data_IF_438423561057
#
_entry.id   IF_438423561057
#
_cell.length_a   1.000
_cell.length_b   1.000
_cell.length_c   1.000
_cell.angle_alpha   90.00
_cell.angle_beta   90.00
_cell.angle_gamma   90.00
#
_symmetry.space_group_name_H-M   'P 1'
#
loop_
_entity.id
_entity.type
_entity.pdbx_description
1 polymer ?
#
# COMPACT_ATOMS: atom_id res chain seq x y z
N UNK A 1 2.51 13.24 -15.10
CA UNK A 1 1.02 12.97 -15.03
C UNK A 1 0.67 14.29 -13.99
N UNK A 2 0.66 15.79 -14.20
CA UNK A 2 0.00 16.55 -13.02
C UNK A 2 -0.89 16.05 -12.36
N UNK A 3 -0.81 16.14 -10.93
CA UNK A 3 -1.89 15.58 -9.90
C UNK A 3 -2.79 16.40 -10.06
N UNK A 4 -4.33 16.14 -10.07
CA UNK A 4 -5.15 16.68 -10.52
C UNK A 4 -5.57 17.24 -9.33
N UNK A 5 -6.12 18.66 -8.96
CA UNK A 5 -6.02 19.36 -8.07
C UNK A 5 -7.82 19.87 -7.72
N UNK A 6 -8.23 19.47 -6.55
CA UNK A 6 -9.75 19.81 -6.09
C UNK A 6 -10.56 21.50 -6.69
N UNK A 7 -11.52 20.94 -7.27
CA UNK A 7 -12.28 22.43 -7.36
C UNK A 7 -12.11 23.43 -6.34
N UNK A 8 -12.52 24.47 -6.19
CA UNK A 8 -13.04 25.33 -4.94
C UNK A 8 -14.08 24.65 -4.64
N UNK A 9 -15.16 24.75 -5.26
CA UNK A 9 -16.60 23.90 -4.64
C UNK A 9 -16.34 22.74 -4.27
N UNK A 10 -15.51 21.69 -4.35
CA UNK A 10 -15.40 20.26 -4.08
C UNK A 10 -14.71 20.24 -2.58
N UNK A 11 -13.68 21.83 -2.38
CA UNK A 11 -13.35 21.84 -1.28
C UNK A 11 -14.03 22.57 -0.32
N UNK A 12 -15.39 23.67 -0.24
CA UNK A 12 -16.01 24.26 0.28
C UNK A 12 -16.97 23.13 0.29
N UNK A 13 -17.01 21.91 -0.12
CA UNK A 13 -18.46 21.06 -0.13
C UNK A 13 -17.74 20.13 1.43
N UNK A 14 -16.65 19.66 0.85
CA UNK A 14 -15.60 18.58 1.65
C UNK A 14 -15.88 19.36 3.03
N UNK A 15 -15.50 20.76 3.05
CA UNK A 15 -15.45 21.16 4.65
C UNK A 15 -16.94 21.39 5.44
N UNK A 16 -17.73 21.87 4.67
CA UNK A 16 -18.83 21.95 4.94
C UNK A 16 -19.73 20.53 5.65
N UNK A 17 -19.09 18.93 4.72
CA UNK A 17 -19.34 17.90 4.92
C UNK A 17 -18.86 17.52 6.61
N UNK A 18 -17.66 18.20 6.49
CA UNK A 18 -16.72 18.00 7.65
C UNK A 18 -17.24 18.56 9.30
N UNK A 19 -18.11 19.61 9.32
CA UNK A 19 -18.38 20.24 9.92
C UNK A 19 -17.32 20.93 10.59
N UNK A 20 -16.47 21.71 9.82
CA UNK A 20 -14.76 21.94 10.24
C UNK A 20 -13.77 20.93 11.26
N UNK A 21 -14.29 19.87 11.47
CA UNK A 21 -13.71 19.13 12.19
C UNK A 21 -12.67 18.05 11.16
N UNK A 22 -11.79 17.56 11.24
CA UNK A 22 -10.65 16.66 10.72
C UNK A 22 -11.54 15.45 10.63
N UNK A 23 -11.61 14.62 9.14
CA UNK A 23 -12.13 13.26 8.64
C UNK A 23 -11.20 12.19 8.74
N UNK A 24 -9.95 12.69 9.38
CA UNK A 24 -8.94 11.37 9.71
C UNK A 24 -9.61 10.50 10.47
N UNK A 25 -9.58 9.33 10.00
CA UNK A 25 -10.40 8.29 10.36
C UNK A 25 -8.81 7.14 10.19
N UNK A 26 -9.04 5.88 11.81
CA UNK A 26 -9.00 4.79 11.69
C UNK A 26 -6.50 4.70 10.70
N UNK A 27 -6.21 3.56 10.53
CA UNK A 27 -4.80 3.27 10.72
C UNK A 27 -3.92 3.95 9.46
N UNK A 28 -4.16 4.45 8.75
CA UNK A 28 -4.05 5.18 7.44
C UNK A 28 -3.54 6.00 8.26
N UNK A 29 -4.14 6.98 9.14
CA UNK A 29 -3.55 8.54 9.74
C UNK A 29 -2.63 7.66 11.15
N UNK A 30 -2.48 6.65 11.89
CA UNK A 30 -1.96 6.59 12.28
C UNK A 30 -2.57 5.83 13.99
N UNK A 31 -4.31 5.73 13.34
CA UNK A 31 -5.19 5.46 14.84
C UNK A 31 -5.39 4.18 14.52
N UNK A 32 -6.44 3.54 15.87
CA UNK A 32 -6.47 2.07 15.78
C UNK A 32 -7.96 2.19 14.71
N UNK A 33 -8.79 1.31 14.54
CA UNK A 33 -9.45 1.31 13.90
C UNK A 33 -10.47 1.97 14.55
N UNK A 34 -11.51 2.36 13.56
CA UNK A 34 -12.87 3.31 14.35
C UNK A 34 -12.71 4.17 14.40
N UNK A 35 -10.88 4.47 15.38
CA UNK A 35 -10.80 6.00 16.31
C UNK A 35 -10.55 6.98 14.52
N UNK A 36 -11.03 8.57 14.92
CA UNK A 36 -11.17 9.33 14.46
C UNK A 36 -10.44 10.79 15.50
N UNK A 37 -9.84 11.21 14.38
CA UNK A 37 -8.81 12.74 15.33
C UNK A 37 -9.90 13.54 15.41
N UNK A 38 -11.42 14.19 14.81
CA UNK A 38 -11.60 14.82 15.66
C UNK A 38 -11.60 16.59 15.85
N UNK A 39 -10.44 16.81 15.55
CA UNK A 39 -9.81 18.00 15.85
C UNK A 39 -10.47 18.92 15.01
N UNK A 40 -10.96 20.27 15.69
CA UNK A 40 -11.26 21.97 15.09
C UNK A 40 -10.43 21.83 13.94
N UNK A 41 -10.67 22.69 12.94
CA UNK A 41 -9.59 22.62 11.42
C UNK A 41 -9.51 23.66 11.33
N UNK A 42 -9.86 24.90 12.59
CA UNK A 42 -9.48 25.73 12.76
C UNK A 42 -7.83 26.99 12.52
N UNK A 43 -7.19 25.92 13.02
CA UNK A 43 -5.42 26.50 12.88
C UNK A 43 -5.15 26.03 11.06
N UNK A 44 -5.98 25.47 10.67
CA UNK A 44 -5.13 25.12 9.28
C UNK A 44 -6.20 24.00 8.68
N UNK A 45 -6.70 23.90 6.87
CA UNK A 45 -6.91 22.84 6.64
C UNK A 45 -6.41 22.21 5.81
N UNK A 46 -6.17 21.22 5.24
CA UNK A 46 -5.85 20.89 4.14
C UNK A 46 -6.56 19.41 3.60
N UNK A 47 -6.72 19.43 1.96
CA UNK A 47 -8.04 18.80 1.44
C UNK A 47 -6.90 17.59 0.84
N UNK A 48 -7.34 16.74 0.61
CA UNK A 48 -6.70 15.51 0.48
C UNK A 48 -7.09 14.20 0.01
N UNK A 49 -6.37 13.51 -1.06
CA UNK A 49 -7.18 12.61 -1.65
C UNK A 49 -7.48 11.44 -0.94
N UNK A 50 -8.50 11.01 -0.55
CA UNK A 50 -8.78 9.08 0.21
C UNK A 50 -7.44 8.60 -0.19
N UNK A 51 -7.85 8.31 -1.62
CA UNK A 51 -6.94 7.39 -2.41
C UNK A 51 -6.14 8.18 -3.56
N UNK A 52 -4.61 8.73 -3.29
CA UNK A 52 -3.68 9.39 -4.09
C UNK A 52 -4.04 9.23 -5.49
N UNK A 53 -4.06 10.50 -6.12
CA UNK A 53 -4.46 10.26 -7.88
C UNK A 53 -3.58 9.75 -8.38
N UNK A 54 -2.23 9.17 -8.09
CA UNK A 54 -0.66 8.40 -8.98
C UNK A 54 -1.39 7.06 -8.39
N UNK A 55 -2.23 6.55 -7.57
CA UNK A 55 -2.86 5.18 -7.33
C UNK A 55 -4.11 5.29 -7.74
N UNK A 56 -4.74 6.24 -8.59
CA UNK A 56 -6.44 6.05 -10.25
C UNK A 56 -7.28 6.36 -8.66
N UNK A 57 -6.61 7.58 -8.22
CA UNK A 57 -8.12 8.52 -7.03
C UNK A 57 -8.90 9.44 -8.25
N UNK A 58 -9.77 9.63 -7.67
CA UNK A 58 -10.37 10.90 -8.65
C UNK A 58 -10.54 11.95 -7.90
N UNK A 59 -10.99 13.02 -8.42
CA UNK A 59 -11.37 14.38 -7.82
C UNK A 59 -12.90 14.94 -7.54
N UNK A 60 -13.15 13.73 -7.06
CA UNK A 60 -15.03 13.59 -6.47
C UNK A 60 -15.05 14.34 -5.34
N UNK A 61 -16.25 14.88 -4.86
CA UNK A 61 -16.27 14.86 -3.36
C UNK A 61 -15.93 14.26 -2.34
N UNK A 62 -16.32 12.75 -2.59
CA UNK A 62 -16.01 11.36 -1.97
C UNK A 62 -14.59 11.26 -1.46
N UNK A 63 -13.77 11.72 -2.76
CA UNK A 63 -12.59 11.09 -2.24
C UNK A 63 -11.55 12.74 -1.77
N UNK A 64 -12.44 13.78 -1.69
CA UNK A 64 -11.72 14.97 -0.98
C UNK A 64 -12.08 14.71 0.77
N UNK A 65 -10.64 14.51 1.31
CA UNK A 65 -10.95 14.97 3.00
C UNK A 65 -10.18 16.30 3.05
N UNK A 66 -11.36 16.66 4.22
CA UNK A 66 -10.73 17.50 5.28
C UNK A 66 -9.86 17.06 6.21
N UNK A 67 -8.73 17.21 6.46
CA UNK A 67 -7.74 16.72 7.44
C UNK A 67 -6.72 17.77 7.99
N UNK A 68 -6.12 17.95 9.22
CA UNK A 68 -5.54 18.53 10.34
C UNK A 68 -4.32 18.31 9.13
N UNK A 69 -3.59 19.68 9.74
CA UNK A 69 -1.59 19.01 9.02
C UNK A 69 -1.30 17.96 9.66
N UNK A 70 -0.94 17.80 10.96
CA UNK A 70 -0.88 16.40 11.42
C UNK A 70 -1.05 15.20 10.63
N UNK A 71 -2.63 14.94 10.82
CA UNK A 71 -2.86 14.01 10.41
C UNK A 71 -2.49 14.06 8.33
N UNK A 72 -2.39 15.05 7.72
CA UNK A 72 -1.91 15.35 6.61
C UNK A 72 -0.96 14.75 6.21
N UNK A 73 0.68 15.14 7.34
CA UNK A 73 2.11 14.81 7.50
C UNK A 73 1.74 13.56 7.56
N UNK A 74 1.09 12.56 8.70
CA UNK A 74 1.28 10.88 8.62
C UNK A 74 1.30 10.79 6.97
N UNK A 75 -0.44 10.99 6.70
CA UNK A 75 -0.24 9.77 5.42
C UNK A 75 0.35 10.47 4.52
N UNK A 76 0.49 11.69 4.29
CA UNK A 76 1.43 11.96 3.09
C UNK A 76 2.61 11.01 2.72
N UNK A 77 3.25 10.88 4.36
CA UNK A 77 4.59 10.18 4.49
C UNK A 77 4.51 8.82 4.05
N UNK A 78 3.23 8.11 4.32
CA UNK A 78 2.70 6.47 4.24
C UNK A 78 2.37 6.08 2.35
N UNK A 79 1.87 7.41 1.94
CA UNK A 79 1.60 7.32 0.45
C UNK A 79 2.28 7.35 -0.53
N UNK A 80 3.97 8.25 -0.43
CA UNK A 80 4.64 9.09 -0.75
C UNK A 80 5.49 7.36 -0.58
N UNK A 81 5.53 6.63 0.31
CA UNK A 81 6.00 5.19 0.09
C UNK A 81 5.19 4.39 -0.67
N UNK A 82 3.70 4.20 -0.63
CA UNK A 82 3.34 3.28 -1.87
C UNK A 82 3.58 3.68 -3.20
N UNK A 83 3.48 5.23 -3.42
CA UNK A 83 3.44 5.81 -4.74
C UNK A 83 4.56 5.35 -5.37
N UNK A 84 5.68 5.37 -4.60
CA UNK A 84 7.27 5.15 -4.78
C UNK A 84 7.24 3.79 -5.52
N UNK A 85 6.84 2.86 -4.44
CA UNK A 85 6.76 1.28 -4.98
C UNK A 85 5.82 0.75 -6.07
N UNK A 86 4.75 1.26 -5.94
CA UNK A 86 3.88 1.33 -8.02
C UNK A 86 4.91 1.75 -8.63
N UNK A 87 5.33 2.82 -8.62
CA UNK A 87 6.36 3.07 -9.39
C UNK A 87 8.18 2.11 -9.74
N UNK A 88 8.76 1.38 -9.07
CA UNK A 88 9.07 0.84 -9.15
C UNK A 88 8.34 -0.34 -9.60
N UNK A 89 7.36 -0.95 -9.12
CA UNK A 89 6.94 -1.80 -9.85
C UNK A 89 6.07 -1.94 -11.38
N UNK A 90 5.79 -0.69 -11.82
CA UNK A 90 5.63 -0.55 -12.82
C UNK A 90 6.53 -0.25 -13.85
N UNK A 91 7.83 0.26 -13.08
CA UNK A 91 9.28 0.32 -13.77
C UNK A 91 9.65 -1.03 -14.26
N UNK A 92 10.00 -2.18 -13.22
CA UNK A 92 9.84 -3.47 -13.56
C UNK A 92 9.37 -4.04 -14.43
N UNK A 93 8.05 -4.00 -14.61
CA UNK A 93 7.35 -4.28 -15.38
C UNK A 93 7.28 -3.98 -17.09
N UNK A 94 7.74 -2.45 -17.08
CA UNK A 94 7.56 -1.85 -18.67
C UNK A 94 9.01 -2.40 -18.54
N UNK A 95 10.55 -3.18 -18.24
CA UNK A 95 11.30 -3.26 -18.49
C UNK A 95 12.12 -2.10 -18.95
N UNK A 96 11.84 -0.96 -18.09
CA UNK A 96 12.61 0.49 -17.95
C UNK A 96 13.99 0.56 -16.92
N UNK A 97 13.41 -0.86 -15.76
CA UNK A 97 14.97 -1.38 -15.20
C UNK A 97 15.11 -2.71 -15.38
N UNK A 98 16.62 -2.85 -16.13
CA UNK A 98 16.67 -4.29 -16.48
C UNK A 98 17.00 -4.99 -14.71
N UNK A 99 16.14 -6.04 -15.31
CA UNK A 99 16.10 -7.02 -14.05
C UNK A 99 17.34 -7.57 -13.55
N UNK A 100 17.38 -7.54 -11.78
CA UNK A 100 18.88 -7.95 -11.51
C UNK A 100 19.52 -9.40 -11.87
N UNK A 101 20.81 -9.51 -12.52
CA UNK A 101 20.92 -10.26 -13.31
C UNK A 101 21.07 -11.62 -12.39
N UNK A 102 21.13 -13.04 -12.69
CA UNK A 102 21.27 -14.01 -11.98
C UNK A 102 22.67 -14.36 -11.27
N UNK A 103 22.25 -13.96 -9.61
CA UNK A 103 23.54 -13.85 -8.35
C UNK A 103 24.28 -15.26 -9.25
N UNK A 104 25.78 -14.75 -10.02
CA UNK A 104 27.02 -16.29 -9.95
C UNK A 104 27.57 -16.20 -8.77
N UNK A 105 27.09 -16.71 -7.93
CA UNK A 105 27.94 -17.30 -6.50
C UNK A 105 28.31 -18.61 -6.95
N UNK A 106 29.50 -18.94 -6.17
CA UNK A 106 29.78 -20.31 -6.15
C UNK A 106 28.54 -21.21 -5.26
N UNK A 107 28.61 -22.05 -5.58
CA UNK A 107 27.69 -23.04 -4.81
C UNK A 107 28.32 -23.75 -3.55
N UNK A 108 27.36 -23.65 -2.19
CA UNK A 108 27.59 -23.82 -1.07
C UNK A 108 29.02 -25.48 -1.43
N UNK A 109 30.01 -24.96 -0.38
CA UNK A 109 30.77 -26.34 -0.44
C UNK A 109 29.98 -27.78 -0.32
N UNK A 110 30.40 -29.03 -1.45
CA UNK A 110 29.92 -29.97 -0.93
C UNK A 110 30.30 -31.06 0.42
N UNK A 111 29.90 -30.99 1.29
CA UNK A 111 30.32 -31.60 2.48
C UNK A 111 30.82 -33.28 2.04
N UNK A 112 31.48 -34.27 2.36
CA UNK A 112 31.67 -35.10 2.34
C UNK A 112 30.26 -36.16 2.56
N UNK A 113 29.79 -35.71 3.83
CA UNK A 113 28.70 -36.31 4.34
C UNK A 113 27.56 -36.01 3.44
N UNK A 114 27.34 -35.20 2.39
CA UNK A 114 26.10 -35.22 1.15
C UNK A 114 26.34 -36.21 0.29
N UNK A 115 27.69 -36.71 -0.07
CA UNK A 115 27.87 -37.74 -0.80
C UNK A 115 27.41 -39.09 -0.16
N UNK A 116 27.65 -39.57 1.14
CA UNK A 116 27.09 -40.63 1.76
C UNK A 116 25.45 -40.35 1.97
N UNK A 117 25.02 -39.77 1.57
CA UNK A 117 23.51 -39.48 1.80
C UNK A 117 22.78 -40.72 0.89
N UNK A 118 22.04 -42.04 0.97
CA UNK A 118 21.34 -42.78 0.18
C UNK A 118 19.87 -42.15 0.24
N UNK A 119 19.96 -42.50 -0.88
CA UNK A 119 18.37 -41.85 -1.23
C UNK A 119 17.46 -42.37 -0.58
N UNK A 120 16.48 -41.53 0.00
CA UNK A 120 15.12 -42.52 0.93
C UNK A 120 14.22 -43.07 -0.48
N UNK A 121 13.93 -44.03 -0.05
CA UNK A 121 12.48 -44.88 -0.92
C UNK A 121 11.23 -44.05 -1.05
N UNK A 122 11.29 -43.88 -2.08
CA UNK A 122 9.80 -43.41 -2.43
C UNK A 122 8.73 -43.94 -1.88
N UNK A 123 8.04 -43.55 -0.54
CA UNK A 123 6.82 -43.90 -0.59
C UNK A 123 5.80 -43.82 -1.49
N UNK A 124 5.14 -44.61 -1.67
CA UNK A 124 3.48 -44.16 -2.25
C UNK A 124 2.47 -43.57 -1.83
N UNK A 125 2.02 -42.69 -3.17
CA UNK A 125 0.96 -41.33 -2.72
C UNK A 125 0.07 -41.81 -1.45
N UNK A 126 -0.21 -41.58 -0.56
CA UNK A 126 -1.27 -42.06 0.62
C UNK A 126 -2.50 -41.44 -0.17
N UNK A 127 -2.95 -42.44 -0.19
CA UNK A 127 -4.80 -42.58 -1.03
C UNK A 127 -5.35 -41.51 0.29
N UNK A 128 -5.61 -40.75 0.55
CA UNK A 128 -6.38 -39.61 1.72
C UNK A 128 -8.38 -39.68 1.75
N UNK A 129 -8.40 -40.30 0.94
CA UNK A 129 -9.50 -40.44 0.58
C UNK A 129 -10.30 -42.15 0.00
N UNK A 130 -10.85 -42.70 0.50
CA UNK A 130 -11.65 -44.01 -0.57
C UNK A 130 -12.64 -43.54 -1.11
N UNK A 131 -12.83 -44.02 -2.06
CA UNK A 131 -14.00 -43.74 -3.26
C UNK A 131 -15.19 -44.60 -2.33
N UNK A 132 -16.16 -44.12 -1.36
CA UNK A 132 -16.99 -44.48 -1.03
C UNK A 132 -18.17 -45.09 -2.18
N UNK A 133 -18.47 -46.98 -1.83
CA UNK A 133 -19.37 -47.30 -2.90
C UNK A 133 -20.66 -46.65 -3.15
#
# INVERSE_FOLDING_TARGET
MSRREFSRKTKQEALKRSGYRCEASGPRYGFSEGQRCNCDLSLGVQFDHNVPDQLGGDNSLENCMAVCIQCHRHKTRNDVRQIRKSDRQRDKARGVVRPAGKIKSAGFPKFEKSERRQAKPQLPPRSLFEAKP
#
